data_IF_158833253802
#
_entry.id   IF_158833253802
#
_cell.length_a   1.000
_cell.length_b   1.000
_cell.length_c   1.000
_cell.angle_alpha   90.00
_cell.angle_beta   90.00
_cell.angle_gamma   90.00
#
_symmetry.space_group_name_H-M   'P 1'
#
loop_
_entity.id
_entity.type
_entity.pdbx_description
1 polymer ?
#
# COMPACT_ATOMS: atom_id res chain seq x y z
N UNK A 1 2.34 -9.09 -71.73
CA UNK A 1 1.72 -8.05 -70.28
C UNK A 1 1.35 -9.03 -69.11
N UNK A 2 2.22 -8.90 -68.62
CA UNK A 2 2.22 -9.20 -67.05
C UNK A 2 2.23 -8.45 -66.12
N UNK A 3 1.09 -7.78 -65.00
CA UNK A 3 1.06 -6.81 -64.18
C UNK A 3 1.11 -7.61 -63.22
N UNK A 4 2.54 -7.32 -62.58
CA UNK A 4 2.77 -8.06 -61.11
C UNK A 4 2.28 -7.01 -60.17
N UNK A 5 0.95 -7.27 -59.16
CA UNK A 5 1.05 -6.50 -58.37
C UNK A 5 1.67 -6.79 -56.87
N UNK A 6 2.29 -5.64 -56.34
CA UNK A 6 3.44 -5.93 -55.38
C UNK A 6 2.18 -5.29 -54.46
N UNK A 7 2.17 -6.14 -53.54
CA UNK A 7 1.59 -5.91 -52.05
C UNK A 7 2.31 -5.40 -51.05
N UNK A 8 2.05 -4.68 -50.70
CA UNK A 8 2.40 -3.50 -49.54
C UNK A 8 1.89 -3.79 -48.32
N UNK A 9 2.67 -4.73 -47.63
CA UNK A 9 2.57 -5.44 -46.28
C UNK A 9 3.08 -4.27 -45.17
N UNK A 10 1.90 -3.30 -44.86
CA UNK A 10 2.08 -2.09 -43.95
C UNK A 10 2.18 -3.01 -42.36
N UNK A 11 3.24 -3.10 -42.02
CA UNK A 11 3.76 -3.54 -40.78
C UNK A 11 3.37 -2.37 -39.94
N UNK A 12 2.18 -2.01 -39.27
CA UNK A 12 1.77 -1.19 -38.18
C UNK A 12 2.38 -2.09 -37.13
N UNK A 13 3.76 -1.20 -36.96
CA UNK A 13 4.20 -1.60 -35.28
C UNK A 13 3.18 -0.71 -34.33
N UNK A 14 2.54 -1.24 -33.71
CA UNK A 14 2.08 -0.90 -32.43
C UNK A 14 2.96 -0.71 -31.40
N UNK A 15 3.37 0.64 -31.34
CA UNK A 15 3.95 2.02 -30.10
C UNK A 15 3.45 1.36 -29.17
N UNK A 16 3.59 0.20 -28.25
CA UNK A 16 3.68 0.22 -26.71
C UNK A 16 3.71 1.41 -26.42
N UNK A 17 3.15 2.93 -26.11
CA UNK A 17 2.93 3.61 -26.05
C UNK A 17 3.54 3.27 -23.72
N UNK A 18 4.65 3.09 -23.17
CA UNK A 18 4.66 3.15 -22.23
C UNK A 18 3.98 4.45 -21.56
N UNK A 19 2.71 4.45 -20.67
CA UNK A 19 1.93 5.34 -20.27
C UNK A 19 2.90 5.35 -18.90
N UNK A 20 3.55 6.78 -19.35
CA UNK A 20 4.36 7.27 -18.24
C UNK A 20 2.91 6.97 -17.04
N UNK A 21 3.63 6.35 -16.04
CA UNK A 21 2.30 6.09 -14.69
C UNK A 21 1.98 7.50 -14.45
N UNK A 22 1.16 7.84 -14.11
CA UNK A 22 0.34 9.16 -13.85
C UNK A 22 0.06 9.67 -12.67
N UNK A 23 0.12 8.50 -11.33
CA UNK A 23 0.02 8.66 -10.29
C UNK A 23 0.45 8.97 -9.66
N UNK A 24 -0.30 9.89 -8.71
CA UNK A 24 0.19 11.24 -7.79
C UNK A 24 -0.63 10.59 -6.27
N UNK A 25 0.58 10.78 -5.15
CA UNK A 25 0.21 10.86 -3.84
C UNK A 25 -1.00 11.96 -3.67
N UNK A 26 -1.62 11.82 -2.65
CA UNK A 26 -2.02 12.77 -2.15
C UNK A 26 -1.86 13.45 -1.26
N UNK A 27 -2.50 15.29 -1.15
CA UNK A 27 -1.71 15.98 -0.57
C UNK A 27 -1.25 15.69 0.85
N UNK A 28 -2.89 15.25 1.49
CA UNK A 28 -2.76 14.57 2.84
C UNK A 28 -1.81 13.17 3.28
N UNK A 29 -0.59 13.14 4.28
CA UNK A 29 0.23 12.22 3.83
C UNK A 29 -0.07 11.32 5.60
N UNK A 30 -0.91 12.07 6.15
CA UNK A 30 -1.42 11.29 7.47
C UNK A 30 -3.15 10.28 7.02
N UNK A 31 -2.78 9.11 7.51
CA UNK A 31 -3.99 8.21 7.39
C UNK A 31 -4.34 7.18 8.28
N UNK A 32 -5.58 6.56 7.73
CA UNK A 32 -5.86 6.00 9.58
C UNK A 32 -5.11 4.51 9.36
N UNK A 33 -5.14 4.40 10.54
CA UNK A 33 -4.52 2.90 10.82
C UNK A 33 -5.28 1.69 11.39
N UNK A 34 -5.54 0.56 11.05
CA UNK A 34 -5.96 -0.55 11.19
C UNK A 34 -7.33 -0.22 11.63
N UNK A 35 -7.87 -0.08 10.10
CA UNK A 35 -9.89 0.41 9.85
C UNK A 35 -10.56 -0.88 9.94
N UNK A 36 -10.17 -1.66 11.03
CA UNK A 36 -10.51 -3.13 10.71
C UNK A 36 -12.04 -3.97 11.07
N UNK A 37 -12.55 -2.70 10.95
CA UNK A 37 -14.24 -2.93 11.16
C UNK A 37 -15.52 -2.26 10.27
N UNK A 38 -16.27 -1.98 9.53
CA UNK A 38 -17.16 -1.66 9.14
C UNK A 38 -17.83 -0.05 9.55
N UNK A 39 -17.73 0.14 11.21
CA UNK A 39 -18.03 1.27 11.49
C UNK A 39 -16.75 2.23 11.58
N UNK A 40 -15.53 1.90 12.00
CA UNK A 40 -14.11 2.77 11.77
C UNK A 40 -14.31 2.91 9.62
N UNK A 41 -14.51 2.13 9.60
CA UNK A 41 -14.93 2.16 7.42
C UNK A 41 -15.83 3.11 7.26
N UNK A 42 -17.05 3.59 7.50
CA UNK A 42 -18.09 4.51 7.77
C UNK A 42 -16.88 6.10 8.44
N UNK A 43 -16.59 5.63 9.49
CA UNK A 43 -16.23 7.34 9.79
C UNK A 43 -14.82 7.76 9.98
N UNK A 44 -13.89 6.89 9.61
CA UNK A 44 -12.66 7.06 9.57
C UNK A 44 -12.45 7.68 7.37
N UNK A 45 -13.50 7.26 7.14
CA UNK A 45 -13.72 7.78 5.26
C UNK A 45 -13.99 8.96 5.01
N UNK A 46 -14.81 9.20 6.12
CA UNK A 46 -15.18 10.76 6.49
C UNK A 46 -14.33 11.66 6.42
N UNK A 47 -13.21 11.22 7.16
CA UNK A 47 -11.92 11.98 8.10
C UNK A 47 -10.77 12.40 7.18
N UNK A 48 -10.16 10.87 6.56
CA UNK A 48 -9.54 10.37 6.28
C UNK A 48 -9.29 10.25 4.79
N UNK A 49 -7.98 10.63 3.91
CA UNK A 49 -7.50 10.72 2.47
C UNK A 49 -7.34 9.22 2.49
N UNK A 50 -6.32 8.51 3.39
CA UNK A 50 -6.00 7.51 3.18
C UNK A 50 -6.39 6.49 4.83
N UNK A 51 -6.81 5.34 4.06
CA UNK A 51 -6.85 4.44 4.98
C UNK A 51 -6.48 3.05 4.96
N UNK A 52 -5.69 2.22 5.85
CA UNK A 52 -4.92 1.35 6.19
C UNK A 52 -6.09 -0.21 7.05
N UNK A 53 -5.97 -1.18 6.66
CA UNK A 53 -6.77 -2.27 6.58
C UNK A 53 -6.01 -3.42 6.16
N UNK A 54 -5.82 -4.26 7.67
CA UNK A 54 -5.18 -5.20 7.93
C UNK A 54 -6.31 -6.37 6.77
N UNK A 55 -5.77 -7.52 6.23
CA UNK A 55 -5.96 -8.18 4.87
C UNK A 55 -5.48 -9.99 5.67
N UNK A 56 -6.70 -10.68 5.12
CA UNK A 56 -6.56 -12.36 5.02
C UNK A 56 -6.49 -13.10 4.50
N UNK A 57 -6.22 -13.66 3.42
CA UNK A 57 -6.65 -14.70 2.50
C UNK A 57 -7.15 -15.95 3.24
N UNK A 58 -8.73 -16.18 2.90
CA UNK A 58 -8.76 -18.11 3.19
C UNK A 58 -9.17 -18.71 1.78
N UNK A 59 -7.82 -19.81 1.73
CA UNK A 59 -8.39 -20.83 0.77
C UNK A 59 -9.43 -21.45 0.85
N UNK A 60 -9.60 -21.47 1.86
CA UNK A 60 -10.71 -22.62 2.10
C UNK A 60 -12.03 -22.10 1.86
N UNK A 61 -12.67 -20.57 1.75
CA UNK A 61 -13.59 -19.82 1.21
C UNK A 61 -13.35 -19.23 0.42
N UNK A 62 -12.26 -19.04 -0.25
CA UNK A 62 -12.14 -18.48 -1.54
C UNK A 62 -12.03 -16.91 -1.48
N UNK A 63 -11.91 -16.59 -0.43
CA UNK A 63 -12.02 -15.04 -0.13
C UNK A 63 -10.82 -14.26 0.72
N UNK A 64 -11.44 -12.94 0.43
CA UNK A 64 -10.54 -11.89 1.79
C UNK A 64 -11.51 -11.59 2.70
N UNK A 65 -10.47 -11.47 4.10
CA UNK A 65 -11.15 -11.49 5.13
C UNK A 65 -10.30 -9.97 5.79
N UNK A 66 -11.26 -9.09 6.16
CA UNK A 66 -10.94 -8.18 7.56
C UNK A 66 -10.05 -8.86 8.61
N UNK A 67 -9.18 -8.56 9.11
CA UNK A 67 -8.39 -9.52 10.11
C UNK A 67 -6.90 -9.02 10.49
N UNK A 68 -6.18 -9.23 11.91
CA UNK A 68 -5.07 -9.19 12.04
C UNK A 68 -4.29 -10.37 12.03
N UNK A 69 -5.09 -11.35 12.90
CA UNK A 69 -4.86 -12.59 13.17
C UNK A 69 -6.15 -13.37 11.94
N UNK A 70 -5.43 -14.72 12.40
CA UNK A 70 -6.56 -15.55 11.60
C UNK A 70 -8.21 -15.59 12.47
N UNK A 71 -7.76 -15.84 13.29
CA UNK A 71 -9.16 -16.08 14.42
C UNK A 71 -9.83 -14.89 14.11
N UNK A 72 -9.27 -13.42 13.82
CA UNK A 72 -10.18 -12.44 13.54
C UNK A 72 -11.09 -12.63 12.42
N UNK A 73 -10.97 -13.59 11.43
CA UNK A 73 -11.43 -13.35 10.28
C UNK A 73 -13.59 -14.70 10.46
N UNK A 74 -13.28 -15.24 11.59
CA UNK A 74 -14.33 -15.72 12.47
C UNK A 74 -15.31 -14.49 12.40
N UNK A 75 -15.22 -13.24 12.65
CA UNK A 75 -16.00 -12.69 11.87
C UNK A 75 -17.02 -11.94 11.04
N UNK A 76 -16.39 -12.95 9.66
CA UNK A 76 -16.70 -13.03 8.77
C UNK A 76 -16.85 -11.95 7.71
N UNK A 77 -16.32 -10.84 8.41
CA UNK A 77 -16.12 -9.28 7.70
C UNK A 77 -15.25 -9.67 6.32
N UNK A 78 -15.46 -9.53 5.33
CA UNK A 78 -15.31 -9.99 4.06
C UNK A 78 -14.29 -8.25 3.72
N UNK A 79 -13.45 -8.28 2.78
CA UNK A 79 -12.59 -6.78 2.22
C UNK A 79 -13.73 -6.32 1.23
N UNK A 80 -14.59 -7.04 0.24
CA UNK A 80 -15.69 -6.07 -0.44
C UNK A 80 -16.37 -6.02 0.28
N UNK A 81 -16.95 -5.99 1.67
CA UNK A 81 -18.33 -6.00 2.63
C UNK A 81 -17.49 -4.65 3.27
N UNK A 82 -16.22 -4.89 3.64
CA UNK A 82 -15.80 -3.44 4.54
C UNK A 82 -15.55 -2.60 2.94
N UNK A 83 -15.52 -2.55 1.78
CA UNK A 83 -15.11 -1.54 0.77
C UNK A 83 -16.66 -0.94 0.81
N UNK A 84 -17.82 -1.45 0.81
CA UNK A 84 -18.88 -1.33 0.61
C UNK A 84 -18.98 -0.19 1.84
N UNK A 85 -18.60 -0.26 3.20
CA UNK A 85 -18.92 0.49 4.03
C UNK A 85 -18.00 2.04 3.79
N UNK A 86 -17.00 2.15 3.25
CA UNK A 86 -15.97 3.18 2.84
C UNK A 86 -17.00 4.48 1.99
N UNK A 87 -17.14 5.59 2.53
CA UNK A 87 -18.13 6.25 1.86
C UNK A 87 -16.54 6.73 0.28
N UNK A 88 -17.68 6.74 -0.95
CA UNK A 88 -16.58 7.43 -2.14
C UNK A 88 -15.28 6.69 -1.99
N UNK A 89 -15.22 5.11 -2.44
CA UNK A 89 -13.76 4.44 -2.23
C UNK A 89 -12.89 5.14 -3.66
N UNK A 90 -13.37 5.31 -4.77
CA UNK A 90 -12.94 5.80 -6.03
C UNK A 90 -12.30 7.47 -5.74
N UNK A 91 -12.15 8.34 -4.86
CA UNK A 91 -11.70 9.52 -3.98
C UNK A 91 -10.91 9.09 -2.83
N UNK A 92 -10.44 7.85 -2.39
CA UNK A 92 -9.59 7.66 -1.12
C UNK A 92 -8.32 6.76 -1.86
N UNK A 93 -7.54 6.35 -0.62
CA UNK A 93 -6.19 5.95 -1.15
C UNK A 93 -5.87 4.33 0.30
N UNK A 94 -5.87 3.60 -0.57
CA UNK A 94 -5.66 2.16 0.66
C UNK A 94 -4.09 1.52 0.68
N UNK A 95 -3.78 1.19 1.86
CA UNK A 95 -2.73 0.19 2.06
C UNK A 95 -3.64 -0.89 2.91
N UNK A 96 -3.27 -2.11 2.08
CA UNK A 96 -3.79 -3.73 2.47
C UNK A 96 -2.76 -4.04 2.54
N UNK A 97 -2.77 -3.85 4.32
CA UNK A 97 -1.64 -5.04 4.78
C UNK A 97 -1.80 -6.32 4.80
N UNK A 98 -1.36 -7.32 4.25
CA UNK A 98 -1.68 -8.41 4.33
C UNK A 98 -0.99 -9.76 4.97
N UNK A 99 -1.65 -10.20 5.60
CA UNK A 99 -0.66 -10.82 6.98
C UNK A 99 -0.41 -12.39 6.17
N UNK A 100 -1.12 -12.97 5.30
CA UNK A 100 -0.75 -14.90 4.66
C UNK A 100 -0.43 -14.36 3.41
N UNK A 101 -0.07 -12.92 2.89
CA UNK A 101 -0.24 -13.15 1.19
C UNK A 101 1.09 -14.19 0.72
N UNK A 102 1.51 -15.22 0.27
CA UNK A 102 2.46 -15.94 -0.49
C UNK A 102 2.50 -16.25 -1.89
N UNK A 103 3.60 -16.83 -2.41
CA UNK A 103 3.31 -17.08 -4.12
C UNK A 103 2.31 -18.51 -4.66
N UNK A 104 1.92 -18.50 -3.46
CA UNK A 104 0.23 -19.81 -3.94
C UNK A 104 -0.66 -18.90 -4.23
N UNK A 105 -0.95 -17.69 -2.75
CA UNK A 105 -2.30 -17.41 -3.21
C UNK A 105 -2.34 -15.55 -3.72
N UNK A 106 -1.26 -15.28 -4.59
CA UNK A 106 -0.93 -14.32 -4.90
C UNK A 106 -1.70 -13.83 -6.15
N UNK A 107 -1.41 -14.79 -7.22
CA UNK A 107 -2.37 -14.65 -8.33
C UNK A 107 -3.85 -14.68 -7.77
N UNK A 108 -4.88 -15.33 -7.05
CA UNK A 108 -6.01 -15.16 -6.69
C UNK A 108 -6.63 -14.14 -5.91
N UNK A 109 -5.37 -13.63 -4.84
CA UNK A 109 -5.89 -12.40 -4.03
C UNK A 109 -5.94 -11.66 -5.02
N UNK A 110 -5.01 -11.04 -6.01
CA UNK A 110 -5.00 -9.93 -6.91
C UNK A 110 -6.04 -10.19 -8.18
N UNK A 111 -6.59 -11.35 -8.19
CA UNK A 111 -7.90 -11.40 -8.65
C UNK A 111 -8.95 -10.48 -8.13
N UNK A 112 -9.15 -11.06 -7.45
CA UNK A 112 -10.22 -10.52 -5.68
C UNK A 112 -9.88 -8.93 -5.58
N UNK A 113 -8.99 -8.94 -5.40
CA UNK A 113 -8.52 -6.81 -5.34
C UNK A 113 -9.05 -6.57 -6.76
N UNK A 114 -8.98 -7.02 -8.17
CA UNK A 114 -9.32 -6.42 -8.91
C UNK A 114 -10.68 -6.04 -8.98
N UNK A 115 -11.38 -6.59 -8.92
CA UNK A 115 -12.64 -7.30 -9.06
C UNK A 115 -13.54 -6.32 -8.25
N UNK A 116 -13.06 -5.93 -6.75
CA UNK A 116 -13.50 -5.21 -5.72
C UNK A 116 -12.90 -3.82 -6.20
N UNK A 117 -12.12 -3.20 -6.92
CA UNK A 117 -11.36 -2.17 -7.63
C UNK A 117 -12.65 -1.98 -8.78
N UNK A 118 -12.54 -2.99 -9.70
CA UNK A 118 -13.62 -2.70 -10.65
C UNK A 118 -14.93 -2.08 -10.44
N UNK A 119 -15.50 -2.97 -9.48
CA UNK A 119 -16.72 -2.36 -8.93
C UNK A 119 -16.89 -1.64 -8.35
N UNK A 120 -15.94 -0.81 -7.47
CA UNK A 120 -16.23 0.36 -6.62
C UNK A 120 -15.71 1.46 -7.38
N UNK A 121 -15.37 1.30 -9.39
CA UNK A 121 -14.84 2.53 -9.81
C UNK A 121 -13.57 2.95 -9.52
N UNK A 122 -12.62 2.25 -8.53
CA UNK A 122 -11.49 2.46 -8.24
C UNK A 122 -10.65 2.41 -9.00
N UNK A 123 -9.47 3.22 -9.67
CA UNK A 123 -8.44 2.89 -9.95
C UNK A 123 -7.26 2.56 -9.56
N UNK A 124 -5.97 3.63 -9.81
CA UNK A 124 -4.99 3.46 -9.31
C UNK A 124 -4.41 3.89 -7.66
N UNK A 125 -5.13 3.71 -6.73
CA UNK A 125 -5.43 4.41 -5.22
C UNK A 125 -5.26 3.17 -4.54
N UNK A 126 -4.70 1.76 -4.63
CA UNK A 126 -4.91 1.07 -3.89
C UNK A 126 -3.42 0.22 -3.84
N UNK A 127 -2.98 0.07 -2.91
CA UNK A 127 -1.43 -0.70 -2.44
C UNK A 127 -1.62 -2.29 -1.67
N UNK A 128 -0.85 -3.23 -2.05
CA UNK A 128 -0.90 -3.74 -1.47
C UNK A 128 0.61 -4.36 -1.36
N UNK A 129 0.35 -4.64 0.64
CA UNK A 129 1.95 -4.60 1.70
C UNK A 129 1.90 -6.13 2.05
N UNK A 130 3.14 -6.18 1.93
CA UNK A 130 3.62 -7.78 2.32
C UNK A 130 5.36 -7.66 2.36
N UNK A 131 5.53 -8.98 2.99
CA UNK A 131 7.61 -8.85 3.12
C UNK A 131 8.01 -10.28 2.35
N UNK A 132 6.53 -11.02 1.61
CA UNK A 132 6.91 -12.19 0.67
C UNK A 132 7.24 -11.09 -0.76
N UNK A 133 8.48 -11.26 -1.63
CA UNK A 133 9.00 -10.08 -2.61
C UNK A 133 8.64 -11.07 -3.90
N UNK A 134 7.96 -12.18 -3.77
CA UNK A 134 7.73 -13.35 -5.01
C UNK A 134 6.18 -12.72 -5.00
N UNK A 135 5.36 -13.05 -3.91
CA UNK A 135 4.48 -12.79 -4.37
C UNK A 135 3.71 -11.42 -4.72
N UNK A 136 4.65 -10.45 -3.92
CA UNK A 136 4.19 -8.89 -4.41
C UNK A 136 4.78 -8.90 -5.76
N UNK A 137 5.79 -9.44 -6.26
CA UNK A 137 5.87 -9.86 -7.93
C UNK A 137 4.65 -10.10 -8.90
N UNK A 138 3.96 -11.71 -7.73
CA UNK A 138 2.83 -11.65 -8.88
C UNK A 138 1.82 -10.51 -9.10
N UNK A 139 1.52 -10.32 -7.44
CA UNK A 139 0.71 -9.07 -7.50
C UNK A 139 0.78 -7.78 -8.15
N UNK A 140 2.00 -7.53 -8.56
CA UNK A 140 2.61 -6.55 -9.45
C UNK A 140 1.89 -6.67 -11.22
N UNK A 141 2.14 -7.82 -11.37
CA UNK A 141 1.38 -8.42 -12.79
C UNK A 141 0.02 -8.47 -12.89
N UNK A 142 -0.36 -7.73 -11.88
CA UNK A 142 -2.22 -7.54 -11.90
C UNK A 142 -2.10 -5.70 -12.06
N UNK A 143 -0.76 -5.26 -12.20
CA UNK A 143 -1.10 -3.64 -12.32
C UNK A 143 -1.79 -2.88 -10.86
N UNK A 144 -1.46 -3.91 -9.60
CA UNK A 144 -1.46 -3.31 -8.37
C UNK A 144 -0.37 -3.04 -7.81
N UNK A 145 -0.71 -1.37 -7.41
CA UNK A 145 0.86 -1.23 -6.70
C UNK A 145 0.89 -1.87 -5.13
N UNK A 146 2.54 -2.29 -4.83
CA UNK A 146 3.21 -3.00 -4.14
C UNK A 146 3.96 -2.11 -3.61
N UNK A 147 3.54 -2.29 -1.93
CA UNK A 147 4.99 -2.02 -0.27
C UNK A 147 5.40 -3.16 -0.08
N UNK A 148 6.25 -3.02 -0.65
CA UNK A 148 7.09 -3.90 0.50
C UNK A 148 7.58 -3.84 1.92
N UNK A 149 7.27 -4.35 2.37
CA UNK A 149 7.65 -4.71 4.40
C UNK A 149 9.09 -4.66 4.42
N UNK A 150 9.60 -3.72 5.05
CA UNK A 150 11.11 -3.99 5.28
C UNK A 150 11.38 -4.28 6.50
N UNK A 151 12.21 -5.84 6.88
CA UNK A 151 12.62 -6.34 8.38
C UNK A 151 12.65 -4.50 8.97
N UNK A 152 12.60 -5.27 10.48
CA UNK A 152 12.54 -4.03 11.44
C UNK A 152 13.52 -4.41 12.37
N UNK A 153 14.96 -4.03 12.17
CA UNK A 153 16.21 -4.30 12.99
C UNK A 153 15.71 -4.24 14.78
N UNK A 154 14.52 -3.34 14.87
CA UNK A 154 14.68 -3.37 16.23
C UNK A 154 14.15 -4.90 17.23
N UNK A 155 13.57 -5.40 15.96
CA UNK A 155 12.37 -6.61 16.26
C UNK A 155 13.69 -7.81 16.64
N UNK A 156 14.17 -8.12 15.01
CA UNK A 156 14.79 -8.93 14.67
C UNK A 156 16.57 -8.72 14.62
N UNK A 157 17.33 -9.58 15.03
CA UNK A 157 18.98 -9.74 15.54
C UNK A 157 19.32 -9.80 14.19
N UNK A 158 18.83 -9.08 13.08
CA UNK A 158 19.69 -8.37 11.81
C UNK A 158 20.31 -7.32 11.97
N UNK A 159 22.41 -7.63 11.69
CA UNK A 159 22.74 -6.29 11.51
C UNK A 159 22.86 -5.23 10.34
N UNK A 160 22.78 -4.07 10.84
CA UNK A 160 22.53 -3.35 9.42
C UNK A 160 22.94 -3.67 8.40
N UNK A 161 24.28 -3.81 8.24
CA UNK A 161 24.94 -3.96 6.79
C UNK A 161 24.41 -5.05 5.98
N UNK A 162 23.95 -6.10 6.56
CA UNK A 162 22.94 -7.20 5.93
C UNK A 162 21.52 -6.74 5.80
N UNK A 163 21.04 -5.73 6.36
CA UNK A 163 19.68 -5.76 6.43
C UNK A 163 19.43 -4.49 5.22
N UNK A 164 20.64 -3.36 4.83
CA UNK A 164 21.13 -2.79 3.44
C UNK A 164 21.23 -3.41 2.64
N UNK A 165 21.80 -4.60 2.60
CA UNK A 165 22.28 -5.77 1.22
C UNK A 165 21.02 -5.67 1.03
N UNK A 166 20.27 -6.83 1.98
CA UNK A 166 18.93 -7.24 1.38
C UNK A 166 17.98 -6.50 1.28
N UNK A 167 18.09 -5.56 1.77
CA UNK A 167 16.70 -4.43 0.90
C UNK A 167 17.35 -4.16 0.17
N UNK A 168 18.19 -3.63 -0.28
CA UNK A 168 18.44 -3.38 -1.83
C UNK A 168 18.37 -4.07 -2.76
N UNK A 169 18.78 -5.56 -2.90
CA UNK A 169 18.52 -6.68 -3.64
C UNK A 169 16.96 -6.69 -3.76
N UNK A 170 16.15 -6.68 -2.38
CA UNK A 170 14.62 -6.75 -2.78
C UNK A 170 14.04 -5.53 -3.74
N UNK A 171 15.10 -4.32 -3.43
CA UNK A 171 14.00 -3.15 -4.27
C UNK A 171 14.66 -3.09 -6.06
N UNK A 172 15.77 -4.00 -6.13
CA UNK A 172 15.89 -4.27 -7.44
C UNK A 172 15.34 -4.97 -8.23
N UNK A 173 14.99 -6.33 -7.39
CA UNK A 173 13.92 -7.49 -7.95
C UNK A 173 12.80 -7.14 -7.88
N UNK A 174 11.91 -6.26 -7.15
CA UNK A 174 10.64 -6.21 -6.93
C UNK A 174 10.25 -4.48 -7.65
N UNK A 175 10.90 -3.37 -7.58
CA UNK A 175 11.03 -2.48 -7.90
C UNK A 175 9.87 -1.66 -7.18
N UNK A 176 9.35 -1.83 -6.17
CA UNK A 176 8.04 -1.76 -5.12
C UNK A 176 7.56 0.13 -5.50
N UNK A 177 6.18 0.12 -5.24
CA UNK A 177 5.92 1.27 -5.15
C UNK A 177 6.47 2.48 -4.01
N UNK A 178 6.34 1.57 -3.07
CA UNK A 178 7.02 2.16 -1.92
C UNK A 178 8.06 0.87 -1.15
N UNK A 179 8.51 1.26 -0.02
CA UNK A 179 8.82 0.59 1.33
C UNK A 179 8.40 1.34 2.61
N UNK A 180 7.90 0.25 3.09
CA UNK A 180 7.19 0.55 4.58
C UNK A 180 8.19 -0.11 5.52
N UNK A 181 8.03 0.85 6.96
CA UNK A 181 8.30 0.37 8.52
C UNK A 181 7.76 0.89 9.48
N UNK A 182 8.19 0.63 10.56
CA UNK A 182 8.01 1.43 11.96
C UNK A 182 8.82 2.67 11.39
N UNK A 183 8.09 3.67 12.45
CA UNK A 183 8.85 5.21 12.61
C UNK A 183 9.68 4.94 13.09
N UNK A 184 10.74 3.99 13.20
CA UNK A 184 11.66 4.25 14.54
C UNK A 184 12.66 3.77 13.33
N UNK A 185 12.47 3.08 12.11
CA UNK A 185 13.51 2.58 11.08
C UNK A 185 13.53 3.70 9.96
N UNK A 186 12.93 4.96 10.53
CA UNK A 186 12.66 6.27 9.38
C UNK A 186 14.07 6.47 9.01
N UNK A 187 14.99 6.90 10.00
CA UNK A 187 16.28 7.27 10.03
C UNK A 187 16.92 6.53 8.80
N UNK A 188 17.43 5.03 9.62
CA UNK A 188 17.69 4.33 8.09
C UNK A 188 16.97 4.46 6.69
N UNK A 189 16.21 3.97 6.50
CA UNK A 189 15.34 4.20 5.77
C UNK A 189 15.29 5.19 4.92
N UNK A 190 16.14 6.55 5.27
CA UNK A 190 15.82 8.21 4.69
C UNK A 190 17.47 7.79 4.54
N UNK A 191 18.34 7.49 4.59
CA UNK A 191 19.96 7.44 4.76
C UNK A 191 20.49 6.59 3.80
N UNK A 192 19.66 5.31 4.03
CA UNK A 192 20.33 4.74 2.72
C UNK A 192 19.49 4.21 1.84
N UNK A 193 17.88 4.62 1.46
CA UNK A 193 16.78 4.54 0.53
C UNK A 193 16.31 5.81 0.32
N UNK A 194 17.13 6.79 -0.23
CA UNK A 194 16.59 8.70 -0.17
C UNK A 194 15.50 8.41 -1.39
N UNK A 195 15.73 7.40 -2.47
CA UNK A 195 15.47 7.87 -3.74
C UNK A 195 13.65 6.74 -3.67
N UNK A 196 13.31 6.02 -2.10
CA UNK A 196 12.26 5.47 -2.62
C UNK A 196 11.09 6.10 -1.65
N UNK A 197 9.84 5.93 -2.29
CA UNK A 197 8.80 6.45 -0.98
C UNK A 197 8.54 5.61 0.14
N UNK A 198 8.46 6.59 0.94
CA UNK A 198 8.48 5.77 2.60
C UNK A 198 7.14 5.93 2.63
N UNK A 199 6.40 4.47 3.13
CA UNK A 199 5.12 4.41 4.08
C UNK A 199 5.69 3.93 5.56
N UNK A 200 5.30 4.95 6.84
CA UNK A 200 5.60 4.81 8.18
C UNK A 200 4.08 4.48 8.83
N UNK A 201 4.29 3.67 9.92
CA UNK A 201 2.99 3.32 10.63
C UNK A 201 3.33 3.78 12.37
N UNK A 202 3.43 4.32 13.14
CA UNK A 202 3.70 4.19 14.33
C UNK A 202 3.12 3.16 15.42
N UNK A 203 3.70 3.10 16.12
CA UNK A 203 3.82 2.33 17.57
C UNK A 203 2.68 2.84 18.39
N UNK A 204 1.85 3.70 18.08
CA UNK A 204 1.28 4.23 19.12
C UNK A 204 0.19 3.93 20.32
N UNK A 205 0.52 4.45 21.44
CA UNK A 205 -1.00 4.03 22.33
C UNK A 205 -1.77 4.54 21.96
N UNK A 206 -3.19 4.17 21.53
CA UNK A 206 -4.48 5.15 21.05
C UNK A 206 -4.66 6.26 21.85
N UNK A 207 -3.88 7.06 22.16
CA UNK A 207 -3.67 8.51 23.08
C UNK A 207 -3.24 9.44 22.22
N UNK A 208 -3.87 10.98 21.72
CA UNK A 208 -3.36 12.14 21.36
C UNK A 208 -2.38 12.17 22.29
N UNK A 209 -1.40 11.77 22.01
CA UNK A 209 -0.55 12.42 22.40
C UNK A 209 0.44 13.75 21.68
N UNK A 210 0.76 15.05 22.57
CA UNK A 210 1.23 15.92 21.63
C UNK A 210 2.02 15.35 21.14
N UNK A 211 3.19 14.71 21.49
CA UNK A 211 4.52 14.13 21.10
C UNK A 211 4.13 13.15 19.74
N UNK A 212 3.52 13.02 19.57
CA UNK A 212 2.94 11.74 18.68
C UNK A 212 2.00 12.30 17.46
N UNK A 213 1.71 13.47 17.55
CA UNK A 213 1.33 14.39 16.98
C UNK A 213 2.68 15.25 16.22
N UNK A 214 3.53 15.66 17.15
CA UNK A 214 4.56 16.40 16.75
C UNK A 214 5.24 15.91 15.88
N UNK A 215 5.59 14.07 16.05
CA UNK A 215 6.59 13.26 15.83
C UNK A 215 5.83 13.13 13.98
N UNK A 216 4.68 12.90 14.18
CA UNK A 216 3.82 12.43 12.46
C UNK A 216 3.96 13.58 11.69
N UNK A 217 4.14 14.95 12.45
CA UNK A 217 4.75 16.54 11.17
C UNK A 217 5.58 15.94 10.68
N UNK A 218 6.28 15.98 11.85
CA UNK A 218 8.40 15.89 11.38
C UNK A 218 8.34 14.82 10.69
N UNK A 219 7.46 13.90 10.32
CA UNK A 219 7.81 12.39 9.23
C UNK A 219 7.46 13.12 8.03
N UNK A 220 6.11 13.66 7.79
CA UNK A 220 5.76 14.12 6.60
C UNK A 220 6.09 15.62 5.99
N UNK A 221 7.30 16.24 6.96
CA UNK A 221 7.89 17.32 6.05
C UNK A 221 8.92 16.39 5.34
N UNK A 222 9.12 15.07 5.49
CA UNK A 222 10.32 14.42 4.52
C UNK A 222 9.07 14.22 3.11
N UNK A 223 9.89 14.73 1.98
CA UNK A 223 9.25 14.44 0.42
C UNK A 223 9.35 12.99 0.03
N UNK A 224 10.25 12.39 0.72
CA UNK A 224 10.20 10.64 0.37
C UNK A 224 8.95 9.87 1.57
N UNK A 225 8.74 10.64 2.32
CA UNK A 225 7.87 9.74 3.44
C UNK A 225 6.14 10.27 2.25
N UNK A 226 5.57 9.75 2.15
CA UNK A 226 4.27 9.83 1.24
C UNK A 226 3.14 9.43 2.17
N UNK A 227 3.08 8.12 3.20
CA UNK A 227 1.68 7.90 4.17
C UNK A 227 2.57 7.74 5.52
N UNK A 228 1.92 8.01 6.46
CA UNK A 228 2.20 8.26 7.89
C UNK A 228 0.79 7.51 8.61
N UNK A 229 0.98 6.34 9.07
CA UNK A 229 -0.61 5.77 9.46
C UNK A 229 -0.57 6.27 11.25
N UNK A 230 -1.69 6.62 11.32
CA UNK A 230 -2.10 6.86 13.01
C UNK A 230 -3.40 6.45 13.58
N UNK A 231 -3.21 6.32 14.69
CA UNK A 231 -4.45 6.35 15.11
C UNK A 231 -4.74 6.91 16.18
N UNK A 232 -4.93 8.18 15.41
CA UNK A 232 -5.88 9.06 15.91
C UNK A 232 -7.47 8.95 15.02
N UNK A 233 -8.37 9.72 15.81
CA UNK A 233 -9.72 10.16 15.36
C UNK A 233 -10.06 10.94 14.03
N UNK A 234 -8.78 11.97 14.28
CA UNK A 234 -9.01 12.35 12.60
C UNK A 234 -7.51 12.97 12.44
N UNK A 235 -7.08 12.99 10.82
CA UNK A 235 -5.90 13.89 10.81
C UNK A 235 -5.64 15.28 11.39
N UNK A 236 -5.03 15.19 12.87
CA UNK A 236 -4.73 16.82 13.02
C UNK A 236 -3.92 17.68 11.81
N UNK A 237 -4.42 18.54 11.87
CA UNK A 237 -3.81 19.74 10.83
C UNK A 237 -2.44 19.96 11.43
N UNK A 238 -2.02 20.67 10.83
CA UNK A 238 -0.34 21.14 10.77
C UNK A 238 -1.12 22.69 11.64
N UNK A 239 -1.09 23.03 12.78
CA UNK A 239 -1.37 23.83 13.22
C UNK A 239 -0.11 24.82 12.74
N UNK A 240 -0.40 25.85 11.39
CA UNK A 240 0.69 26.77 10.81
C UNK A 240 1.15 28.14 12.11
N UNK A 241 1.84 27.85 13.28
CA UNK A 241 2.79 28.31 13.96
C UNK A 241 3.70 29.35 13.53
N UNK A 242 2.42 30.30 12.62
CA UNK A 242 3.59 31.08 11.94
C UNK A 242 4.33 31.76 13.29
N UNK A 243 5.50 31.65 13.12
CA UNK A 243 6.96 32.45 13.90
C UNK A 243 7.77 32.46 13.14
#
# INVERSE_FOLDING_TARGET
MKQTIASIIILMSLLVSCKKDDFSYPDSKIWAHRVNDTTMAIEKSKKFIGLEVDAIYSEYQDEIFVGHNIEDTSNGLTLDTWFNAVEKPSEKYFWIDFKNLDSKNADKVADIICSIMESKEMEDNLFVESYDTKALKIVKKHNLRVILWTENLQWNKVDTVTWITDTRRMIEELEPDALSNEDAMYGLLIEHFPEQNIHLWQKTPKTHKEENIKRTHELCRNKSVKAVLVDYDQPLAIENTGK
#
